data_IF_166167670096
#
_entry.id   IF_166167670096
#
_cell.length_a   1.000
_cell.length_b   1.000
_cell.length_c   1.000
_cell.angle_alpha   90.00
_cell.angle_beta   90.00
_cell.angle_gamma   90.00
#
_symmetry.space_group_name_H-M   'P 1'
#
loop_
_entity.id
_entity.type
_entity.pdbx_description
1 polymer ?
#
# COMPACT_ATOMS: atom_id res chain seq x y z
N UNK A 1 1.09 -22.93 -19.11
CA UNK A 1 0.49 -21.72 -18.87
C UNK A 1 0.05 -21.21 -17.20
N UNK A 2 0.49 -21.90 -16.35
CA UNK A 2 0.86 -21.31 -14.84
C UNK A 2 2.03 -21.09 -14.74
N UNK A 3 2.73 -21.95 -15.63
CA UNK A 3 4.39 -21.81 -15.13
C UNK A 3 4.81 -20.15 -15.76
N UNK A 4 4.20 -19.67 -16.83
CA UNK A 4 4.52 -18.19 -17.57
C UNK A 4 3.63 -17.51 -16.72
N UNK A 5 2.51 -17.58 -15.65
CA UNK A 5 1.97 -16.48 -15.06
C UNK A 5 2.64 -16.54 -13.90
N UNK A 6 3.56 -17.72 -13.35
CA UNK A 6 4.57 -17.57 -11.98
C UNK A 6 5.51 -16.76 -12.31
N UNK A 7 6.43 -17.06 -13.47
CA UNK A 7 7.45 -16.47 -14.25
C UNK A 7 6.97 -14.95 -14.10
N UNK A 8 5.97 -14.45 -14.45
CA UNK A 8 5.68 -13.06 -14.82
C UNK A 8 5.34 -12.15 -13.12
N UNK A 9 4.97 -12.79 -12.37
CA UNK A 9 4.45 -12.45 -10.84
C UNK A 9 6.10 -12.67 -10.48
N UNK A 10 6.93 -13.18 -10.75
CA UNK A 10 8.69 -12.87 -9.96
C UNK A 10 9.19 -11.86 -10.76
N UNK A 11 9.00 -11.26 -11.95
CA UNK A 11 9.54 -10.15 -12.49
C UNK A 11 8.82 -9.31 -12.55
N UNK A 12 7.55 -8.83 -12.63
CA UNK A 12 6.56 -8.25 -12.27
C UNK A 12 6.33 -7.10 -10.83
N UNK A 13 6.18 -8.12 -9.98
CA UNK A 13 6.07 -7.44 -8.55
C UNK A 13 6.85 -7.16 -8.09
N UNK A 14 7.97 -7.38 -7.84
CA UNK A 14 9.53 -6.67 -7.43
C UNK A 14 9.31 -5.79 -8.07
N UNK A 15 9.22 -5.21 -9.41
CA UNK A 15 9.49 -3.34 -9.92
C UNK A 15 8.58 -3.02 -9.76
N UNK A 16 7.05 -2.94 -9.58
CA UNK A 16 6.18 -2.28 -9.18
C UNK A 16 6.35 -2.00 -7.50
N UNK A 17 7.11 -3.07 -6.74
CA UNK A 17 6.84 -2.38 -5.72
C UNK A 17 8.47 -2.14 -5.09
N UNK A 18 9.26 -1.71 -6.39
CA UNK A 18 10.86 -1.59 -5.61
C UNK A 18 11.19 -2.66 -5.14
N UNK A 19 11.15 -4.00 -4.72
CA UNK A 19 11.49 -4.99 -3.86
C UNK A 19 13.07 -5.11 -4.39
N UNK A 20 13.83 -5.13 -3.32
CA UNK A 20 15.27 -5.79 -3.61
C UNK A 20 14.99 -6.88 -3.43
N UNK A 21 13.96 -8.15 -2.87
CA UNK A 21 14.07 -9.38 -2.83
C UNK A 21 15.05 -10.07 -2.50
N UNK A 22 15.39 -9.80 -1.50
CA UNK A 22 16.87 -10.12 -0.56
C UNK A 22 16.14 -11.12 0.56
N UNK A 23 16.91 -12.48 0.18
CA UNK A 23 16.52 -13.51 1.04
C UNK A 23 16.39 -13.72 2.70
N UNK A 24 17.09 -13.16 2.99
CA UNK A 24 17.20 -12.64 4.23
C UNK A 24 16.05 -12.30 5.17
N UNK A 25 15.35 -11.60 4.44
CA UNK A 25 13.77 -11.05 4.65
C UNK A 25 12.80 -11.31 4.37
N UNK A 26 12.40 -12.66 3.43
CA UNK A 26 11.36 -13.01 2.48
C UNK A 26 11.39 -13.90 3.25
N UNK A 27 9.94 -14.58 2.98
CA UNK A 27 9.52 -16.35 3.39
C UNK A 27 9.81 -16.81 2.15
N UNK A 28 10.37 -18.36 2.44
CA UNK A 28 10.18 -19.60 1.87
C UNK A 28 9.27 -20.17 1.73
N UNK A 29 8.73 -20.76 1.16
CA UNK A 29 7.64 -21.92 1.28
C UNK A 29 8.01 -23.08 0.37
N UNK A 30 7.95 -24.20 0.60
CA UNK A 30 8.89 -25.42 -0.01
C UNK A 30 9.70 -25.43 -0.98
N UNK A 31 10.90 -24.34 -0.02
CA UNK A 31 12.29 -24.42 -0.51
C UNK A 31 12.12 -23.10 -1.62
N UNK A 32 11.47 -22.78 -2.05
CA UNK A 32 11.44 -21.32 -2.99
C UNK A 32 11.08 -20.31 -2.27
N UNK A 33 12.09 -18.98 -2.74
CA UNK A 33 11.66 -17.73 -2.01
C UNK A 33 10.08 -17.10 -2.61
N UNK A 34 9.19 -16.37 -1.89
CA UNK A 34 8.37 -15.37 -1.81
C UNK A 34 8.99 -14.49 -3.22
N UNK A 35 7.93 -14.38 -4.12
CA UNK A 35 8.03 -13.13 -5.47
C UNK A 35 8.61 -11.76 -4.63
N UNK A 36 8.24 -11.62 -3.32
CA UNK A 36 8.16 -10.25 -2.77
C UNK A 36 8.98 -10.91 -1.32
N UNK A 37 9.39 -9.43 -0.64
CA UNK A 37 10.03 -9.90 0.55
C UNK A 37 9.13 -9.56 1.75
N UNK A 38 9.11 -10.24 3.21
CA UNK A 38 7.90 -10.11 3.98
C UNK A 38 7.40 -8.54 4.33
N UNK A 39 7.92 -7.79 4.19
CA UNK A 39 7.46 -6.38 3.84
C UNK A 39 6.31 -5.58 2.94
N UNK A 40 6.81 -5.96 1.74
CA UNK A 40 5.96 -5.82 0.27
C UNK A 40 5.47 -7.17 0.13
N UNK A 41 5.32 -7.81 0.55
CA UNK A 41 4.16 -8.85 0.31
C UNK A 41 3.17 -8.82 1.81
N UNK A 42 3.55 -7.96 2.87
CA UNK A 42 2.78 -7.18 3.62
C UNK A 42 1.76 -6.29 2.98
N UNK A 43 2.28 -5.42 2.48
CA UNK A 43 1.60 -3.62 1.73
C UNK A 43 1.11 -4.19 0.88
N UNK A 44 1.05 -5.57 -0.06
CA UNK A 44 0.28 -6.27 -1.17
C UNK A 44 -1.18 -6.64 -0.48
N UNK A 45 -0.88 -7.25 0.40
CA UNK A 45 -1.89 -7.76 1.43
C UNK A 45 -2.93 -6.86 1.68
N UNK A 46 -2.21 -5.79 2.81
CA UNK A 46 -3.03 -4.72 3.20
C UNK A 46 -4.05 -3.66 1.81
N UNK A 47 -2.94 -3.35 0.78
CA UNK A 47 -3.80 -2.77 -0.75
C UNK A 47 -5.03 -3.62 -0.54
N UNK A 48 -5.02 -5.25 -0.86
CA UNK A 48 -6.07 -6.17 -1.70
C UNK A 48 -7.04 -6.12 -0.37
N UNK A 49 -6.61 -6.11 1.01
CA UNK A 49 -7.76 -5.98 2.12
C UNK A 49 -8.83 -4.63 2.16
N UNK A 50 -8.08 -3.56 1.36
CA UNK A 50 -9.09 -2.73 1.48
C UNK A 50 -10.43 -2.79 0.32
N UNK A 51 -10.24 -3.48 -0.37
CA UNK A 51 -11.80 -3.91 -1.52
C UNK A 51 -12.62 -4.25 -0.31
N UNK A 52 -12.50 -5.33 0.49
CA UNK A 52 -13.41 -5.73 1.28
C UNK A 52 -13.37 -4.60 2.92
N UNK A 53 -12.44 -4.05 3.49
CA UNK A 53 -12.42 -3.44 4.64
C UNK A 53 -13.52 -2.04 4.11
N UNK A 54 -13.45 -1.41 2.89
CA UNK A 54 -14.34 -0.12 2.33
C UNK A 54 -15.57 -0.36 2.27
N UNK A 55 -16.38 -1.59 2.12
CA UNK A 55 -17.58 -2.26 2.32
C UNK A 55 -17.96 -2.09 3.81
N UNK A 56 -17.36 -2.09 5.17
CA UNK A 56 -17.76 -2.34 6.38
C UNK A 56 -17.10 -0.61 7.06
N UNK A 57 -16.07 -0.41 6.41
CA UNK A 57 -15.15 0.44 7.15
C UNK A 57 -14.26 1.72 6.59
N UNK A 58 -14.64 2.98 6.73
CA UNK A 58 -13.70 4.08 5.66
C UNK A 58 -12.93 4.53 6.66
N UNK A 59 -11.78 4.85 6.72
CA UNK A 59 -10.72 5.08 7.79
C UNK A 59 -10.40 6.80 7.31
N UNK A 60 -10.65 7.48 8.27
CA UNK A 60 -10.50 9.01 7.84
C UNK A 60 -8.83 8.98 7.60
N UNK A 61 -8.39 10.47 7.05
CA UNK A 61 -7.02 10.79 6.48
C UNK A 61 -6.53 11.00 7.80
N UNK A 62 -6.79 11.12 9.07
CA UNK A 62 -5.87 11.32 10.32
C UNK A 62 -5.37 9.28 10.47
N UNK A 63 -6.75 8.56 10.49
CA UNK A 63 -6.34 7.28 10.93
C UNK A 63 -5.21 6.62 9.97
N UNK A 64 -5.78 7.03 8.42
CA UNK A 64 -4.55 6.59 7.49
C UNK A 64 -3.04 7.07 7.83
N UNK A 65 -3.12 7.76 8.35
CA UNK A 65 -1.71 8.42 8.67
C UNK A 65 -1.29 7.79 9.53
N UNK A 66 -1.92 7.59 10.28
CA UNK A 66 -1.65 6.57 12.11
C UNK A 66 -0.78 5.28 11.69
N UNK A 67 -1.73 5.00 10.95
CA UNK A 67 -1.72 3.14 9.52
C UNK A 67 -0.20 3.25 9.28
N UNK A 68 0.15 4.48 8.59
CA UNK A 68 1.32 4.04 7.70
C UNK A 68 2.75 4.36 8.76
N UNK A 69 2.53 5.15 10.06
CA UNK A 69 3.60 5.71 10.73
C UNK A 69 4.58 4.37 11.52
N UNK A 70 3.87 3.43 11.94
CA UNK A 70 4.65 2.00 11.99
C UNK A 70 5.35 1.64 11.12
N UNK A 71 5.61 1.31 9.96
CA UNK A 71 6.58 1.26 9.02
C UNK A 71 7.72 1.76 8.96
N UNK A 72 7.13 3.19 8.05
CA UNK A 72 8.05 3.95 8.21
C UNK A 72 8.80 3.91 9.41
N UNK A 73 8.60 4.05 10.72
CA UNK A 73 9.00 4.44 12.18
C UNK A 73 10.39 3.11 12.13
N UNK A 74 9.55 1.82 11.68
CA UNK A 74 10.18 0.64 11.45
C UNK A 74 11.01 0.76 10.46
N UNK A 75 11.29 1.23 9.10
CA UNK A 75 11.99 1.46 8.00
C UNK A 75 13.03 2.24 8.22
N UNK A 76 12.49 3.52 9.56
CA UNK A 76 14.16 5.06 9.32
C UNK A 76 14.47 3.96 10.69
N UNK A 77 14.00 3.42 11.53
CA UNK A 77 15.40 3.00 12.67
C UNK A 77 16.21 1.91 12.24
N UNK A 78 15.80 0.97 10.90
CA UNK A 78 16.38 -0.47 10.43
C UNK A 78 17.43 0.63 9.47
N UNK A 79 17.20 1.51 8.92
CA UNK A 79 18.27 2.79 8.39
C UNK A 79 19.19 3.01 9.01
N UNK A 80 18.99 3.78 10.59
CA UNK A 80 20.04 4.33 10.74
C UNK A 80 20.31 3.33 11.85
N UNK A 81 20.09 2.13 12.31
CA UNK A 81 20.74 1.18 13.06
C UNK A 81 21.05 -0.20 12.85
N UNK A 82 21.79 -0.99 13.46
CA UNK A 82 22.18 -2.04 13.16
C UNK A 82 20.71 -3.08 13.35
N UNK A 83 19.60 -2.79 13.45
CA UNK A 83 18.33 -3.59 14.29
C UNK A 83 18.15 -4.02 12.70
N UNK A 84 17.32 -5.41 13.10
CA UNK A 84 16.65 -6.21 12.11
C UNK A 84 15.40 -6.32 12.66
N UNK A 85 14.43 -6.26 11.86
CA UNK A 85 12.92 -6.67 12.06
C UNK A 85 12.75 -8.02 11.18
N UNK A 86 11.75 -8.39 12.14
CA UNK A 86 11.65 -9.67 12.33
C UNK A 86 10.53 -9.76 10.75
N UNK A 87 10.61 -11.04 10.25
CA UNK A 87 9.77 -11.11 9.10
C UNK A 87 8.13 -11.30 9.41
N UNK A 88 7.55 -11.36 10.45
CA UNK A 88 6.67 -11.64 11.23
C UNK A 88 6.11 -10.39 11.54
N UNK A 89 7.14 -9.71 11.94
CA UNK A 89 6.97 -7.88 12.34
C UNK A 89 6.91 -6.78 10.90
N UNK A 90 7.55 -7.34 9.96
CA UNK A 90 7.77 -6.65 8.66
C UNK A 90 6.46 -6.78 7.81
N UNK A 91 6.13 -7.98 8.13
CA UNK A 91 4.54 -8.36 7.75
C UNK A 91 3.32 -7.63 8.09
N UNK A 92 3.02 -7.77 9.55
CA UNK A 92 2.39 -7.20 10.06
C UNK A 92 2.13 -5.18 9.85
N UNK A 93 3.45 -4.61 9.99
CA UNK A 93 3.56 -3.17 9.92
C UNK A 93 3.11 -3.24 8.30
N UNK A 94 3.81 -3.78 7.55
CA UNK A 94 2.94 -4.03 6.01
C UNK A 94 1.79 -3.79 5.94
N UNK A 95 1.22 -4.76 6.50
CA UNK A 95 -0.40 -4.98 5.87
C UNK A 95 -1.16 -3.75 6.62
N UNK A 96 -0.89 -3.11 7.51
CA UNK A 96 -1.42 -1.72 8.37
C UNK A 96 -1.22 -0.94 7.46
N UNK A 97 0.34 -0.51 6.79
CA UNK A 97 1.03 0.43 5.90
C UNK A 97 -0.13 0.45 4.69
N UNK A 98 0.04 -0.81 3.82
CA UNK A 98 -1.08 -1.22 3.31
C UNK A 98 -2.54 -1.11 2.99
N UNK A 99 -3.14 -1.07 4.35
CA UNK A 99 -4.37 -0.69 4.43
C UNK A 99 -4.15 1.08 4.68
N UNK A 100 -3.99 1.75 5.27
CA UNK A 100 -3.24 3.18 5.69
C UNK A 100 -3.24 3.72 4.53
N UNK A 101 -2.08 3.29 3.47
CA UNK A 101 -2.02 3.70 2.22
C UNK A 101 -2.83 4.03 1.36
N UNK A 102 -3.97 2.98 1.15
CA UNK A 102 -4.98 2.36 0.24
C UNK A 102 -6.27 3.60 0.68
N UNK A 103 -6.63 3.64 1.92
CA UNK A 103 -7.34 4.78 2.69
C UNK A 103 -6.87 6.25 2.42
N UNK A 104 -5.51 6.48 2.90
CA UNK A 104 -5.06 8.11 2.01
C UNK A 104 -5.34 8.58 0.99
N UNK A 105 -4.86 7.67 -0.09
CA UNK A 105 -5.42 7.57 -1.42
C UNK A 105 -6.64 8.14 -1.95
N UNK A 106 -7.70 6.98 -1.55
CA UNK A 106 -8.91 6.69 -1.94
C UNK A 106 -9.55 8.26 -1.26
N UNK A 107 -9.25 8.71 0.19
CA UNK A 107 -9.79 10.05 0.55
C UNK A 107 -9.45 11.26 0.00
N UNK A 108 -8.04 11.16 0.15
CA UNK A 108 -8.10 12.60 -0.79
C UNK A 108 -8.39 12.13 -2.49
N UNK A 109 -8.67 11.49 -3.48
CA UNK A 109 -8.96 11.60 -4.57
C UNK A 109 -10.76 11.61 -4.27
N UNK A 110 -11.23 11.21 -3.53
CA UNK A 110 -12.55 12.19 -3.17
C UNK A 110 -12.92 13.67 -2.89
N UNK A 111 -11.53 14.15 -2.10
CA UNK A 111 -12.21 15.89 -1.54
C UNK A 111 -11.73 16.36 -2.99
N UNK A 112 -10.78 15.67 -3.74
CA UNK A 112 -10.43 16.47 -5.12
C UNK A 112 -11.30 16.51 -6.18
N UNK A 113 -11.93 15.11 -6.37
CA UNK A 113 -12.96 15.42 -7.26
C UNK A 113 -14.16 16.12 -6.85
N UNK A 114 -14.44 15.69 -5.29
CA UNK A 114 -15.70 17.20 -5.09
C UNK A 114 -15.28 18.03 -4.89
N UNK A 115 -14.41 18.89 -4.85
CA UNK A 115 -13.64 20.12 -4.79
C UNK A 115 -13.84 20.60 -6.69
N UNK A 116 -13.85 19.57 -7.44
CA UNK A 116 -13.44 19.96 -8.95
C UNK A 116 -14.97 20.03 -9.21
N UNK A 117 -16.01 19.32 -8.87
CA UNK A 117 -17.14 19.24 -9.26
C UNK A 117 -18.12 20.84 -8.72
N UNK A 118 -17.71 21.10 -7.60
CA UNK A 118 -18.22 22.20 -7.22
C UNK A 118 -17.37 23.21 -8.12
N UNK A 119 -16.50 23.17 -8.37
CA UNK A 119 -15.62 24.33 -8.80
C UNK A 119 -16.21 24.69 -10.36
N UNK A 120 -16.42 23.25 -10.86
CA UNK A 120 -17.22 23.29 -12.17
C UNK A 120 -18.56 23.12 -12.28
N UNK A 121 -19.49 23.69 -11.51
CA UNK A 121 -20.64 23.98 -10.97
C UNK A 121 -20.77 25.38 -10.95
N UNK A 122 -19.72 25.96 -10.28
CA UNK A 122 -19.74 27.58 -9.95
C UNK A 122 -18.89 28.13 -11.13
N UNK A 123 -18.44 27.87 -12.21
CA UNK A 123 -17.91 28.25 -13.32
C UNK A 123 -19.16 28.28 -14.20
N UNK A 124 -19.65 27.32 -14.47
CA UNK A 124 -21.28 27.27 -15.00
C UNK A 124 -21.94 28.17 -14.65
N UNK A 125 -22.20 28.61 -13.06
CA UNK A 125 -23.28 29.14 -12.70
C UNK A 125 -22.99 30.91 -13.13
N UNK A 126 -21.74 30.74 -13.15
CA UNK A 126 -21.14 32.63 -12.87
C UNK A 126 -20.73 32.99 -14.37
N UNK A 127 -20.52 32.19 -15.60
CA UNK A 127 -19.63 32.43 -17.03
C UNK A 127 -20.59 32.11 -17.99
N UNK A 128 -21.43 31.04 -17.88
CA UNK A 128 -21.93 30.26 -19.05
C UNK A 128 -23.65 30.01 -19.00
N UNK A 129 -24.04 30.79 -18.31
CA UNK A 129 -25.71 30.75 -17.69
C UNK A 129 -25.72 32.16 -18.66
N UNK A 130 -26.33 32.28 -20.48
CA UNK A 130 -27.22 32.93 -20.86
C UNK A 130 -28.71 32.55 -21.29
#
# INVERSE_FOLDING_TARGET
MLDAFINALYVWLPRIFGCHCRSDRSFHYKGRQFPLCARCTGQLIGVLSCFILFWFWKPTIIWSIIMMLPLIIDGFVQLLTKYESTNIRRLITGIIFGIGLSAFIVRIDTIIYDIGVEWGKYLKYNFFNF
#
